data_IF_145483171704
#
_entry.id   IF_145483171704
#
_cell.length_a   1.000
_cell.length_b   1.000
_cell.length_c   1.000
_cell.angle_alpha   90.00
_cell.angle_beta   90.00
_cell.angle_gamma   90.00
#
_symmetry.space_group_name_H-M   'P 1'
#
loop_
_entity.id
_entity.type
_entity.pdbx_description
1 polymer ?
#
# COMPACT_ATOMS: atom_id res chain seq x y z
N UNK A 1 7.18 -15.37 8.62
CA UNK A 1 6.75 -14.34 7.57
C UNK A 1 7.58 -13.08 7.33
N UNK A 2 7.93 -12.38 8.35
CA UNK A 2 9.24 -11.37 8.63
C UNK A 2 10.19 -11.69 7.46
N UNK A 3 11.02 -12.87 6.90
CA UNK A 3 11.83 -13.15 6.39
C UNK A 3 11.64 -13.46 4.82
N UNK A 4 10.44 -14.07 4.47
CA UNK A 4 9.81 -13.97 3.15
C UNK A 4 9.33 -12.98 2.80
N UNK A 5 9.09 -11.56 4.03
CA UNK A 5 8.60 -10.47 2.91
C UNK A 5 10.02 -9.41 3.04
N UNK A 6 11.27 -9.54 3.97
CA UNK A 6 12.52 -9.49 3.34
C UNK A 6 13.50 -9.64 2.19
N UNK A 7 12.90 -10.81 1.96
CA UNK A 7 13.39 -11.43 0.96
C UNK A 7 12.66 -11.35 -0.61
N UNK A 8 11.15 -10.98 -0.28
CA UNK A 8 10.61 -10.37 -1.99
C UNK A 8 10.40 -8.85 -1.51
N UNK A 9 11.16 -7.82 -0.70
CA UNK A 9 11.13 -6.72 -1.13
C UNK A 9 12.50 -6.24 -1.44
N UNK A 10 13.78 -7.04 -1.11
CA UNK A 10 14.84 -7.22 -1.35
C UNK A 10 15.12 -7.42 -3.21
N UNK A 11 14.09 -8.61 -3.67
CA UNK A 11 14.07 -9.16 -5.13
C UNK A 11 13.95 -7.98 -5.88
N UNK A 12 12.67 -6.99 -5.30
CA UNK A 12 11.88 -6.04 -6.09
C UNK A 12 13.08 -4.90 -5.79
N UNK A 13 13.55 -5.08 -5.14
CA UNK A 13 14.63 -4.02 -4.73
C UNK A 13 16.32 -4.08 -6.22
N UNK A 14 16.19 -5.44 -6.05
CA UNK A 14 17.31 -5.65 -7.03
C UNK A 14 16.86 -5.51 -8.67
N UNK A 15 15.47 -5.63 -8.32
CA UNK A 15 14.89 -5.06 -10.33
C UNK A 15 15.01 -4.06 -9.99
N UNK A 16 14.34 -3.52 -9.40
CA UNK A 16 14.35 -1.41 -9.42
C UNK A 16 15.97 -1.15 -9.80
N UNK A 17 16.91 -1.51 -9.22
CA UNK A 17 18.44 -0.81 -9.33
C UNK A 17 19.08 -1.48 -10.70
N UNK A 18 18.62 -2.79 -10.89
CA UNK A 18 18.58 -3.45 -12.40
C UNK A 18 17.84 -2.10 -13.51
N UNK A 19 16.50 -1.92 -13.76
CA UNK A 19 15.76 -1.08 -14.82
C UNK A 19 16.15 0.04 -14.47
N UNK A 20 16.63 0.44 -13.08
CA UNK A 20 16.73 2.41 -12.90
C UNK A 20 18.65 2.50 -13.89
N UNK A 21 19.48 1.58 -13.66
CA UNK A 21 20.73 1.24 -14.21
C UNK A 21 20.74 1.63 -15.92
N UNK A 22 19.53 0.57 -16.25
CA UNK A 22 19.59 0.54 -17.84
C UNK A 22 18.64 1.71 -18.27
N UNK A 23 17.82 2.52 -17.36
CA UNK A 23 17.13 3.72 -17.89
C UNK A 23 17.99 4.62 -17.70
N UNK A 24 19.18 4.86 -17.10
CA UNK A 24 19.79 6.21 -16.70
C UNK A 24 19.40 6.69 -15.87
N UNK A 25 18.65 6.64 -14.73
CA UNK A 25 17.83 7.16 -13.69
C UNK A 25 18.23 7.01 -12.53
N UNK A 26 18.87 8.12 -11.82
CA UNK A 26 18.87 8.07 -10.66
C UNK A 26 17.99 8.55 -9.14
N UNK A 27 18.41 8.01 -8.00
CA UNK A 27 17.87 8.23 -6.71
C UNK A 27 18.69 9.05 -5.79
N UNK A 28 18.37 9.86 -5.50
CA UNK A 28 19.35 10.86 -4.19
C UNK A 28 18.48 11.20 -3.03
N UNK A 29 19.45 11.87 -2.11
CA UNK A 29 18.24 12.00 -0.61
C UNK A 29 18.26 10.95 0.01
N UNK A 30 18.78 10.02 0.07
CA UNK A 30 18.74 8.64 0.88
C UNK A 30 18.20 8.76 2.18
N UNK A 31 18.94 9.65 2.68
CA UNK A 31 19.53 10.05 4.65
C UNK A 31 18.16 9.75 5.67
N UNK A 32 16.94 10.52 4.77
CA UNK A 32 15.75 10.28 5.80
C UNK A 32 15.28 8.61 5.89
N UNK A 33 15.48 8.19 4.58
CA UNK A 33 14.67 6.77 4.73
C UNK A 33 15.76 5.78 5.36
N UNK A 34 17.17 5.59 5.40
CA UNK A 34 17.87 5.36 6.03
C UNK A 34 18.11 5.28 7.17
N UNK A 35 17.84 6.43 7.64
CA UNK A 35 17.63 7.27 9.14
C UNK A 35 16.14 6.45 9.48
N UNK A 36 15.28 6.66 9.03
CA UNK A 36 14.42 6.03 9.59
C UNK A 36 14.54 4.34 9.84
N UNK A 37 14.64 3.38 8.26
CA UNK A 37 14.86 1.91 8.77
C UNK A 37 15.95 1.99 10.07
N UNK A 38 17.01 2.60 9.94
CA UNK A 38 18.17 2.07 10.54
C UNK A 38 17.72 2.22 11.84
N UNK A 39 17.00 3.37 11.90
CA UNK A 39 16.44 3.73 13.77
C UNK A 39 15.48 2.38 14.31
N UNK A 40 14.53 2.19 13.56
CA UNK A 40 13.37 0.57 13.95
C UNK A 40 14.39 -0.56 13.58
N UNK A 41 14.93 -0.58 13.02
CA UNK A 41 15.96 -2.29 12.89
C UNK A 41 16.56 -2.20 13.99
N UNK A 42 17.66 -0.89 14.57
CA UNK A 42 17.83 -0.78 15.82
C UNK A 42 16.95 -1.17 17.23
N UNK A 43 16.27 -0.23 17.09
CA UNK A 43 14.88 -0.71 18.35
C UNK A 43 14.55 -1.96 18.33
N UNK A 44 13.96 -2.79 17.07
CA UNK A 44 13.81 -4.26 16.90
C UNK A 44 14.87 -4.75 17.65
N UNK A 45 16.38 -4.73 17.59
CA UNK A 45 17.30 -5.46 17.55
C UNK A 45 17.48 -5.12 18.81
N UNK A 46 17.01 -3.89 19.83
CA UNK A 46 17.47 -3.55 21.18
C UNK A 46 15.86 -4.21 21.82
N UNK A 47 15.27 -4.48 21.77
CA UNK A 47 13.61 -5.25 21.96
C UNK A 47 13.80 -6.50 22.00
N UNK A 48 14.20 -6.97 20.97
CA UNK A 48 14.17 -8.28 20.88
C UNK A 48 14.93 -9.14 21.08
N UNK A 49 17.02 -8.23 21.26
CA UNK A 49 17.79 -8.93 22.14
C UNK A 49 18.11 -8.86 23.45
N UNK A 50 18.20 -7.41 24.09
CA UNK A 50 18.39 -6.94 25.14
C UNK A 50 17.28 -6.94 25.98
N UNK A 51 15.68 -6.01 26.00
CA UNK A 51 15.35 -6.13 26.84
C UNK A 51 13.91 -7.15 26.52
N UNK A 52 14.10 -7.50 25.47
CA UNK A 52 13.08 -9.12 25.62
C UNK A 52 11.70 -8.77 25.24
N UNK A 53 11.37 -7.59 24.86
CA UNK A 53 9.75 -7.32 24.53
C UNK A 53 9.60 -7.61 23.23
N UNK A 54 8.77 -8.79 22.94
CA UNK A 54 8.56 -9.19 21.59
C UNK A 54 7.68 -8.11 20.88
N UNK A 55 6.59 -7.60 21.68
CA UNK A 55 5.71 -7.09 20.98
C UNK A 55 6.55 -5.58 20.19
N UNK A 56 6.88 -4.59 21.05
CA UNK A 56 8.21 -3.68 20.80
C UNK A 56 9.11 -3.72 19.67
N UNK A 57 9.56 -4.91 19.64
CA UNK A 57 10.65 -5.75 18.62
C UNK A 57 9.70 -5.97 17.03
N UNK A 58 8.23 -6.33 17.30
CA UNK A 58 7.85 -6.92 16.30
C UNK A 58 7.29 -5.46 15.85
N UNK A 59 6.77 -4.38 16.52
CA UNK A 59 6.49 -3.18 15.58
C UNK A 59 7.43 -2.39 15.21
N UNK A 60 8.63 -2.40 15.20
CA UNK A 60 9.76 -1.92 15.16
C UNK A 60 10.08 -2.31 13.70
N UNK A 61 10.21 -4.03 13.66
CA UNK A 61 10.84 -4.56 12.49
C UNK A 61 9.90 -4.62 11.40
N UNK A 62 8.56 -4.93 11.57
CA UNK A 62 7.40 -4.43 10.97
C UNK A 62 7.56 -3.53 10.58
N UNK A 63 7.35 -2.17 11.06
CA UNK A 63 7.54 -0.64 10.48
C UNK A 63 8.80 -0.39 9.87
N UNK A 64 10.07 -1.22 9.94
CA UNK A 64 11.32 -1.00 8.81
C UNK A 64 11.06 -1.67 7.85
N UNK A 65 10.32 -2.93 7.74
CA UNK A 65 9.89 -3.59 6.35
C UNK A 65 9.31 -2.86 5.49
N UNK A 66 7.76 -2.42 6.46
CA UNK A 66 6.84 -1.08 5.64
C UNK A 66 8.04 -0.11 5.33
N UNK A 67 8.11 1.02 6.10
CA UNK A 67 9.46 1.72 5.07
C UNK A 67 10.40 1.58 3.65
N UNK A 68 10.99 -0.05 4.42
CA UNK A 68 11.90 -0.24 2.91
C UNK A 68 10.75 -0.92 1.84
N UNK A 69 9.53 -1.05 1.92
CA UNK A 69 8.53 -1.68 0.78
C UNK A 69 7.88 -0.21 0.33
N UNK A 70 7.65 0.54 1.09
CA UNK A 70 6.93 1.76 0.50
C UNK A 70 7.92 2.72 -0.50
N UNK A 71 9.61 3.19 -0.07
CA UNK A 71 10.20 3.34 -0.58
C UNK A 71 10.49 2.46 -2.30
N UNK A 72 10.64 1.21 -1.75
CA UNK A 72 10.94 0.34 -3.21
C UNK A 72 9.82 0.35 -4.44
N UNK A 73 8.85 0.42 -3.73
CA UNK A 73 7.33 0.78 -4.29
C UNK A 73 7.15 1.91 -5.14
N UNK A 74 7.66 2.60 -4.56
CA UNK A 74 7.93 4.13 -5.00
C UNK A 74 8.88 4.38 -6.57
N UNK A 75 10.09 3.58 -6.14
CA UNK A 75 10.66 3.61 -6.87
C UNK A 75 10.14 2.82 -8.35
N UNK A 76 9.61 1.84 -8.67
CA UNK A 76 8.74 1.12 -9.21
C UNK A 76 8.15 1.80 -9.89
N UNK A 77 7.15 2.74 -9.27
CA UNK A 77 6.15 3.38 -9.93
C UNK A 77 7.05 4.58 -10.57
N UNK A 78 8.16 4.93 -10.56
CA UNK A 78 8.88 5.93 -11.23
C UNK A 78 9.65 5.59 -12.49
N UNK A 79 9.71 4.15 -12.07
CA UNK A 79 10.26 2.76 -13.48
C UNK A 79 9.46 2.78 -14.40
N UNK A 80 8.04 2.19 -13.86
CA UNK A 80 7.02 1.97 -15.04
C UNK A 80 6.81 3.20 -15.98
N UNK A 81 6.95 4.51 -15.11
CA UNK A 81 6.57 5.48 -15.68
C UNK A 81 7.50 5.98 -16.73
N UNK A 82 8.13 5.48 -17.31
CA UNK A 82 9.46 5.46 -18.05
C UNK A 82 8.85 4.84 -19.40
N UNK A 83 8.00 3.99 -19.39
CA UNK A 83 7.55 3.54 -20.41
C UNK A 83 6.88 4.53 -21.44
N UNK A 84 6.90 3.94 -22.76
CA UNK A 84 7.05 4.95 -23.91
C UNK A 84 5.35 4.95 -24.53
N UNK A 85 4.62 4.93 -23.93
CA UNK A 85 3.23 4.41 -23.75
C UNK A 85 2.22 5.60 -24.08
N UNK A 86 1.31 6.09 -24.67
CA UNK A 86 0.72 6.96 -24.63
C UNK A 86 -0.27 7.54 -24.12
N UNK A 87 -0.41 8.72 -23.37
CA UNK A 87 -1.22 9.34 -22.22
C UNK A 87 -3.14 8.52 -22.46
N UNK A 88 -3.18 8.84 -21.46
CA UNK A 88 -4.73 7.77 -22.04
C UNK A 88 -5.72 8.58 -21.35
N UNK A 89 -5.75 9.99 -21.04
CA UNK A 89 -6.95 10.36 -19.60
C UNK A 89 -8.09 10.86 -20.42
N UNK A 90 -7.98 11.04 -22.41
CA UNK A 90 -9.37 11.14 -22.76
C UNK A 90 -10.07 10.45 -22.77
N UNK A 91 -9.56 9.15 -23.24
CA UNK A 91 -10.16 7.87 -22.90
C UNK A 91 -10.82 7.33 -21.91
N UNK A 92 -10.18 7.62 -20.01
CA UNK A 92 -10.55 7.82 -19.07
C UNK A 92 -11.82 8.84 -18.81
N UNK A 93 -11.65 9.59 -19.78
CA UNK A 93 -12.95 10.86 -19.51
C UNK A 93 -14.19 10.24 -20.31
N UNK A 94 -13.98 9.34 -21.75
CA UNK A 94 -14.87 8.76 -22.26
C UNK A 94 -15.60 7.97 -21.84
N UNK A 95 -15.14 6.96 -20.75
CA UNK A 95 -15.39 6.03 -19.97
C UNK A 95 -16.33 6.56 -18.74
N UNK A 96 -15.95 7.30 -18.10
CA UNK A 96 -16.20 7.61 -16.98
C UNK A 96 -17.47 8.66 -17.45
N UNK A 97 -17.75 9.60 -18.73
CA UNK A 97 -19.32 9.95 -19.40
C UNK A 97 -19.89 8.77 -19.82
N UNK A 98 -19.50 7.66 -20.38
CA UNK A 98 -20.29 6.33 -20.65
C UNK A 98 -21.41 5.97 -19.09
N UNK A 99 -20.52 5.90 -18.12
CA UNK A 99 -20.72 5.75 -16.82
C UNK A 99 -21.79 6.47 -15.85
N UNK A 100 -21.88 8.13 -17.01
CA UNK A 100 -22.83 8.71 -16.46
C UNK A 100 -21.99 9.57 -15.50
N UNK A 101 -20.73 9.47 -15.44
CA UNK A 101 -20.06 10.52 -14.26
C UNK A 101 -19.31 11.67 -14.86
N UNK A 102 -19.36 12.78 -14.29
CA UNK A 102 -18.54 14.31 -15.04
C UNK A 102 -17.59 14.48 -13.62
N UNK A 103 -16.37 14.55 -13.88
CA UNK A 103 -15.07 14.92 -12.68
C UNK A 103 -15.29 16.35 -12.80
N UNK A 104 -15.91 16.75 -13.68
CA UNK A 104 -15.65 18.33 -13.32
C UNK A 104 -16.89 19.14 -12.73
N UNK A 105 -18.28 18.22 -13.11
CA UNK A 105 -19.40 18.21 -12.16
C UNK A 105 -19.06 18.11 -10.39
N UNK A 106 -18.38 16.81 -10.16
CA UNK A 106 -18.14 16.82 -9.23
C UNK A 106 -17.10 17.59 -8.06
N UNK A 107 -16.15 17.75 -8.92
CA UNK A 107 -15.04 18.85 -8.32
C UNK A 107 -15.68 20.41 -8.18
N UNK A 108 -16.85 20.78 -8.79
CA UNK A 108 -17.54 21.86 -9.01
C UNK A 108 -18.46 22.11 -7.86
N UNK A 109 -19.09 20.81 -7.53
CA UNK A 109 -20.39 20.46 -6.41
C UNK A 109 -19.43 20.49 -5.04
N UNK A 110 -18.30 19.66 -5.11
CA UNK A 110 -17.17 19.73 -3.91
C UNK A 110 -16.63 20.91 -3.37
N UNK A 111 -16.37 21.50 -4.16
CA UNK A 111 -15.43 23.03 -4.45
C UNK A 111 -16.56 23.88 -3.65
N UNK A 112 -17.56 23.83 -4.03
CA UNK A 112 -18.82 24.98 -3.48
C UNK A 112 -19.33 24.78 -1.81
N UNK A 113 -19.07 23.26 -1.54
CA UNK A 113 -19.41 22.78 -0.05
C UNK A 113 -17.69 23.16 0.68
N UNK A 114 -17.60 24.08 1.50
CA UNK A 114 -16.36 23.53 2.22
C UNK A 114 -15.98 22.78 3.39
N UNK A 115 -17.51 22.37 4.19
CA UNK A 115 -16.93 21.21 4.99
C UNK A 115 -17.39 20.01 4.54
N UNK A 116 -18.04 19.68 3.08
CA UNK A 116 -18.12 18.61 2.34
C UNK A 116 -16.25 18.36 1.93
N UNK A 117 -15.50 19.53 1.52
CA UNK A 117 -14.20 19.59 0.80
C UNK A 117 -13.25 19.31 1.87
N UNK A 118 -14.08 19.66 2.87
CA UNK A 118 -12.55 19.63 4.14
C UNK A 118 -12.85 18.48 5.25
N UNK A 119 -13.74 17.53 4.85
CA UNK A 119 -13.89 16.05 5.02
C UNK A 119 -13.25 15.31 4.10
N UNK A 120 -13.71 15.39 2.83
CA UNK A 120 -13.52 14.83 2.07
C UNK A 120 -11.84 14.60 1.55
N UNK A 121 -11.25 15.85 2.19
CA UNK A 121 -9.44 16.31 2.18
C UNK A 121 -9.13 15.38 3.48
N UNK A 122 -9.44 15.70 4.83
CA UNK A 122 -9.30 14.57 5.88
C UNK A 122 -9.20 12.88 5.49
N UNK A 123 -10.53 12.69 4.31
CA UNK A 123 -10.53 11.33 4.59
C UNK A 123 -9.48 10.76 3.43
N UNK A 124 -8.73 11.25 2.54
CA UNK A 124 -7.98 10.97 1.40
C UNK A 124 -6.55 11.11 2.31
N UNK A 125 -6.33 12.04 3.01
CA UNK A 125 -4.92 12.30 3.43
C UNK A 125 -4.80 11.49 4.47
N UNK A 126 -5.92 11.09 5.43
CA UNK A 126 -5.23 10.16 6.56
C UNK A 126 -5.14 7.97 5.83
N UNK A 127 -5.10 8.27 4.53
CA UNK A 127 -5.04 6.78 3.96
C UNK A 127 -3.89 6.23 4.54
N UNK A 128 -2.59 7.18 4.85
CA UNK A 128 -1.01 5.99 4.61
C UNK A 128 -0.76 6.15 6.19
N UNK A 129 -1.15 7.32 6.94
CA UNK A 129 -1.55 7.31 8.90
C UNK A 129 -2.24 6.00 8.39
N UNK A 130 -3.34 5.80 8.40
CA UNK A 130 -4.06 4.52 8.80
C UNK A 130 -3.35 3.42 8.33
N UNK A 131 -2.71 3.17 7.24
CA UNK A 131 -2.04 2.01 7.35
C UNK A 131 -0.94 1.85 8.13
N UNK A 132 0.19 2.53 8.79
CA UNK A 132 0.89 2.63 9.63
C UNK A 132 0.14 2.35 10.64
N UNK A 133 -1.04 3.36 11.21
CA UNK A 133 -1.34 2.62 12.36
C UNK A 133 -1.66 1.33 12.37
N UNK A 134 -2.32 0.22 11.17
CA UNK A 134 -3.08 -0.74 10.95
C UNK A 134 -1.47 -2.16 11.38
N UNK A 135 -0.70 -1.70 11.15
CA UNK A 135 0.52 -2.29 10.89
C UNK A 135 0.79 -2.05 12.44
N UNK A 136 0.82 -1.18 12.81
CA UNK A 136 1.36 -0.84 14.10
C UNK A 136 0.34 -1.46 15.60
N UNK A 137 -1.00 -1.44 15.02
CA UNK A 137 -1.82 -2.10 15.96
C UNK A 137 -1.69 -3.67 15.94
N UNK A 138 -2.08 -4.19 14.49
CA UNK A 138 -1.70 -5.60 14.28
C UNK A 138 -0.40 -6.39 15.15
N UNK A 139 1.27 -5.38 14.75
CA UNK A 139 1.83 -5.56 15.63
C UNK A 139 1.77 -5.59 17.22
N UNK A 140 1.12 -4.72 17.70
CA UNK A 140 1.22 -5.04 19.17
C UNK A 140 -0.05 -6.09 19.38
N UNK A 141 -1.04 -6.29 18.48
CA UNK A 141 -1.94 -7.26 19.20
C UNK A 141 -1.01 -8.85 18.35
N UNK A 142 0.16 -9.05 18.35
CA UNK A 142 0.76 -10.22 17.93
C UNK A 142 0.02 -10.93 16.54
N UNK A 143 -0.70 -9.83 15.76
CA UNK A 143 -1.03 -10.37 14.65
C UNK A 143 -0.33 -10.51 13.40
N UNK A 144 1.31 -10.66 13.18
CA UNK A 144 1.85 -11.13 12.09
C UNK A 144 1.61 -11.77 10.60
N UNK A 145 0.57 -12.42 11.05
CA UNK A 145 -0.34 -12.38 9.98
C UNK A 145 -1.20 -11.62 9.05
N UNK A 146 -2.19 -10.76 9.97
CA UNK A 146 -2.58 -9.81 9.26
C UNK A 146 -1.62 -8.65 8.78
N UNK A 147 -0.37 -8.39 9.53
CA UNK A 147 0.17 -7.52 8.74
C UNK A 147 0.88 -7.97 7.55
N UNK A 148 1.27 -9.68 7.00
CA UNK A 148 2.08 -10.33 6.06
C UNK A 148 1.01 -10.16 4.77
N UNK A 149 -0.55 -10.23 5.21
CA UNK A 149 -1.81 -10.10 4.49
C UNK A 149 -1.12 -8.63 3.66
N UNK A 150 -1.09 -7.78 4.52
CA UNK A 150 -1.43 -6.44 4.20
C UNK A 150 -0.06 -6.45 2.99
N UNK A 151 0.94 -6.38 3.71
CA UNK A 151 2.22 -6.22 3.19
C UNK A 151 2.54 -6.91 1.33
N UNK A 152 2.14 -7.92 1.69
CA UNK A 152 2.26 -9.31 0.33
C UNK A 152 1.03 -8.79 -0.25
N UNK A 153 -0.04 -8.19 0.34
CA UNK A 153 -1.61 -7.23 -0.63
C UNK A 153 -0.56 -6.31 -1.57
N UNK A 154 -0.17 -5.55 -1.09
CA UNK A 154 0.32 -4.39 -1.17
C UNK A 154 1.09 -4.10 -2.27
N UNK A 155 2.18 -5.14 -1.81
CA UNK A 155 3.39 -5.70 -3.04
C UNK A 155 2.35 -6.08 -4.25
N UNK A 156 1.77 -7.21 -4.14
CA UNK A 156 1.37 -8.05 -5.41
C UNK A 156 0.42 -6.83 -6.05
N UNK A 157 -0.17 -5.94 -5.42
CA UNK A 157 -1.03 -5.31 -5.98
C UNK A 157 -0.46 -3.88 -6.68
N UNK A 158 0.85 -3.54 -6.13
CA UNK A 158 1.53 -2.31 -6.42
C UNK A 158 2.12 -3.24 -7.83
N UNK A 159 2.69 -4.13 -7.78
CA UNK A 159 3.33 -4.62 -8.96
C UNK A 159 2.18 -4.40 -10.60
N UNK A 160 1.34 -4.92 -10.10
CA UNK A 160 -0.29 -4.98 -11.34
C UNK A 160 -0.42 -3.86 -11.55
N UNK A 161 -0.45 -2.51 -10.31
CA UNK A 161 -1.25 -1.61 -10.85
C UNK A 161 -0.33 -0.38 -11.27
N UNK A 162 1.30 -0.88 -11.07
CA UNK A 162 2.46 -0.24 -11.64
C UNK A 162 2.76 -0.26 -13.09
N UNK A 163 2.38 -1.43 -13.02
CA UNK A 163 2.56 -2.33 -14.31
C UNK A 163 1.16 -1.95 -15.73
N UNK A 164 -0.07 -1.77 -15.01
CA UNK A 164 -1.03 -1.29 -15.73
C UNK A 164 -0.75 0.01 -15.95
N UNK A 165 -0.50 1.20 -15.33
CA UNK A 165 -0.02 2.33 -14.55
C UNK A 165 0.82 2.84 -16.26
N UNK A 166 2.00 1.92 -16.12
CA UNK A 166 3.24 2.22 -17.26
C UNK A 166 2.47 1.63 -18.72
N UNK A 167 1.56 1.11 -18.81
CA UNK A 167 0.96 0.91 -20.01
C UNK A 167 -0.29 1.63 -20.85
N UNK A 168 -1.14 2.21 -19.37
CA UNK A 168 -2.38 3.05 -19.58
C UNK A 168 -1.41 4.61 -18.90
N UNK A 169 -0.85 4.98 -19.13
CA UNK A 169 -0.27 6.35 -17.93
C UNK A 169 -1.31 7.41 -18.62
N UNK A 170 -1.53 8.04 -17.26
CA UNK A 170 -2.64 8.83 -17.40
C UNK A 170 -2.02 10.16 -16.40
N UNK A 171 -1.94 11.36 -16.74
CA UNK A 171 -1.74 12.57 -15.68
C UNK A 171 -2.65 13.19 -14.73
N UNK A 172 -4.35 12.36 -14.95
CA UNK A 172 -5.25 12.52 -13.92
C UNK A 172 -5.89 13.26 -14.06
N UNK A 173 -7.14 13.76 -13.76
CA UNK A 173 -8.02 14.82 -13.99
C UNK A 173 -7.79 16.04 -13.50
N UNK A 174 -6.68 16.71 -12.90
CA UNK A 174 -6.92 17.83 -12.33
C UNK A 174 -5.88 18.62 -13.74
N UNK A 175 -4.71 17.79 -13.95
CA UNK A 175 -3.87 18.28 -15.15
C UNK A 175 -4.92 18.11 -16.78
N UNK A 176 -5.51 16.79 -16.78
CA UNK A 176 -6.45 17.01 -17.82
C UNK A 176 -7.58 18.17 -18.34
N UNK A 177 -7.88 18.92 -16.97
CA UNK A 177 -8.80 19.55 -17.13
C UNK A 177 -8.60 20.91 -17.12
N UNK A 178 -6.62 21.06 -16.75
CA UNK A 178 -6.28 22.50 -16.59
C UNK A 178 -6.98 23.45 -14.81
N UNK A 179 -7.21 22.32 -13.92
CA UNK A 179 -7.55 22.79 -12.66
C UNK A 179 -6.21 22.29 -11.84
N UNK A 180 -5.86 23.55 -10.78
CA UNK A 180 -5.16 23.72 -9.79
C UNK A 180 -5.22 22.42 -9.44
N UNK A 181 -4.33 21.29 -8.97
CA UNK A 181 -4.58 20.57 -8.11
C UNK A 181 -4.00 20.89 -6.70
N UNK A 182 -3.93 20.33 -5.30
CA UNK A 182 -3.82 20.92 -4.25
C UNK A 182 -2.07 20.93 -4.49
N UNK A 183 -1.53 21.85 -3.49
CA UNK A 183 0.03 22.63 -3.85
C UNK A 183 1.17 21.37 -3.36
N UNK A 184 0.61 20.58 -3.05
CA UNK A 184 1.59 19.17 -2.91
C UNK A 184 1.46 17.94 -3.78
N UNK A 185 0.52 18.47 -4.71
CA UNK A 185 0.86 16.99 -5.77
C UNK A 185 1.53 17.57 -6.98
N UNK A 186 2.89 17.39 -7.05
CA UNK A 186 3.61 18.00 -8.03
C UNK A 186 3.84 16.14 -9.01
N UNK A 187 2.81 15.09 -8.84
CA UNK A 187 3.66 13.97 -9.63
C UNK A 187 2.85 14.31 -11.37
N UNK A 188 1.98 14.96 -11.76
CA UNK A 188 1.99 15.78 -13.16
C UNK A 188 3.55 15.89 -13.64
N UNK A 189 4.07 16.90 -13.03
CA UNK A 189 5.67 16.93 -13.45
C UNK A 189 6.77 16.06 -13.42
N UNK A 190 6.85 14.86 -12.33
CA UNK A 190 7.59 14.22 -12.28
C UNK A 190 7.30 13.26 -13.47
N UNK A 191 6.11 12.91 -13.79
CA UNK A 191 5.26 11.75 -14.84
C UNK A 191 6.01 12.38 -16.25
N UNK A 192 5.52 13.44 -16.28
CA UNK A 192 6.31 14.22 -17.84
C UNK A 192 7.68 14.05 -18.14
N UNK A 193 8.51 14.67 -16.55
CA UNK A 193 9.96 14.68 -16.79
C UNK A 193 10.18 13.45 -17.31
N UNK A 194 10.17 12.17 -16.69
CA UNK A 194 10.36 10.87 -17.03
C UNK A 194 10.02 10.51 -18.30
N UNK A 195 8.85 10.74 -18.71
CA UNK A 195 8.29 10.41 -20.03
C UNK A 195 9.34 10.77 -21.09
N UNK A 196 9.56 12.43 -21.22
CA UNK A 196 10.35 13.44 -21.90
C UNK A 196 12.05 13.08 -21.63
N UNK A 197 12.43 12.43 -20.84
CA UNK A 197 13.79 11.88 -20.54
C UNK A 197 14.28 13.19 -19.93
N UNK A 198 13.82 14.30 -19.51
CA UNK A 198 14.21 16.07 -19.32
C UNK A 198 14.97 15.27 -17.65
N UNK A 199 14.42 14.55 -16.73
CA UNK A 199 14.77 14.55 -15.56
C UNK A 199 15.73 13.02 -15.69
N UNK A 200 17.21 13.13 -15.13
CA UNK A 200 17.70 12.56 -14.87
C UNK A 200 18.30 11.21 -13.70
N UNK A 201 17.28 12.19 -12.58
CA UNK A 201 17.70 12.00 -11.52
C UNK A 201 16.37 12.59 -10.77
N UNK A 202 15.97 12.03 -9.12
CA UNK A 202 14.69 11.88 -8.95
C UNK A 202 15.32 11.98 -6.52
N UNK A 203 14.73 12.74 -6.36
CA UNK A 203 15.40 12.82 -4.43
C UNK A 203 13.79 12.25 -3.82
N UNK A 204 14.53 10.78 -3.32
CA UNK A 204 13.73 9.98 -2.65
C UNK A 204 12.76 10.85 -1.63
N UNK A 205 13.17 11.64 -0.94
CA UNK A 205 12.23 12.47 -0.29
C UNK A 205 11.00 13.73 -0.88
N UNK A 206 10.87 13.47 -2.24
CA UNK A 206 10.37 14.29 -3.08
C UNK A 206 9.17 13.31 -3.62
N UNK A 207 9.44 12.25 -3.39
CA UNK A 207 8.42 10.85 -4.29
C UNK A 207 7.24 11.30 -4.36
N UNK A 208 6.29 11.25 -5.37
CA UNK A 208 4.84 11.35 -5.13
C UNK A 208 4.45 9.90 -5.94
N UNK A 209 2.80 10.01 -5.98
CA UNK A 209 2.29 8.54 -6.46
C UNK A 209 1.97 9.07 -7.73
N UNK A 210 2.81 8.60 -8.80
CA UNK A 210 2.82 8.53 -9.87
C UNK A 210 1.62 7.93 -10.29
N UNK A 211 0.78 6.88 -10.12
CA UNK A 211 0.05 5.58 -10.49
C UNK A 211 -1.59 6.84 -10.61
N UNK A 212 -2.40 7.12 -11.79
CA UNK A 212 -3.37 7.54 -11.58
C UNK A 212 -4.32 6.45 -11.91
N UNK A 213 -3.85 5.98 -12.61
CA UNK A 213 -4.97 4.58 -13.58
C UNK A 213 -4.44 3.04 -13.41
N UNK A 214 -4.87 2.14 -12.56
CA UNK A 214 -5.84 2.28 -11.75
C UNK A 214 -5.26 2.66 -10.28
N UNK A 215 -6.24 3.34 -9.32
CA UNK A 215 -6.19 3.65 -8.46
C UNK A 215 -5.21 2.73 -7.12
N UNK A 216 -4.49 3.36 -6.68
CA UNK A 216 -3.53 2.31 -5.87
C UNK A 216 -4.18 3.02 -4.70
N UNK A 217 -4.72 3.98 -4.45
CA UNK A 217 -5.31 4.04 -2.95
C UNK A 217 -6.30 3.81 -2.60
N UNK A 218 -7.46 3.37 -4.04
CA UNK A 218 -8.48 2.82 -3.87
C UNK A 218 -7.86 0.80 -3.41
N UNK A 219 -7.24 0.40 -3.53
CA UNK A 219 -6.14 -1.37 -3.63
C UNK A 219 -5.85 -1.08 -2.15
N UNK A 220 -4.90 0.27 -1.58
CA UNK A 220 -4.98 0.06 0.16
C UNK A 220 -5.84 0.37 1.10
N UNK A 221 -7.13 1.75 0.65
CA UNK A 221 -7.97 1.12 1.60
C UNK A 221 -9.26 0.31 1.61
N UNK A 222 -9.27 -0.79 0.42
CA UNK A 222 -9.78 -1.94 0.66
C UNK A 222 -8.48 -3.14 1.00
N UNK A 223 -7.47 -3.18 1.15
CA UNK A 223 -6.82 -3.72 1.76
C UNK A 223 -6.70 -3.87 3.16
N UNK A 224 -6.93 -2.23 3.93
CA UNK A 224 -7.10 -2.08 5.14
C UNK A 224 -8.83 -2.72 5.63
N UNK A 225 -9.63 -2.67 5.25
CA UNK A 225 -10.85 -3.05 5.50
C UNK A 225 -10.69 -4.47 5.39
N UNK A 226 -10.01 -5.16 4.08
CA UNK A 226 -9.47 -6.84 4.56
C UNK A 226 -8.99 -7.32 5.49
N UNK A 227 -8.01 -6.58 5.83
CA UNK A 227 -7.35 -7.01 7.12
C UNK A 227 -7.96 -7.19 8.91
N UNK A 228 -8.81 -5.73 8.66
CA UNK A 228 -10.26 -5.76 10.16
C UNK A 228 -10.93 -6.85 9.87
N UNK A 229 -10.86 -7.91 8.62
CA UNK A 229 -11.91 -8.66 8.59
C UNK A 229 -12.32 -9.63 10.33
N UNK A 230 -13.13 -9.43 10.80
CA UNK A 230 -13.13 -10.67 12.18
C UNK A 230 -13.02 -9.96 13.15
N UNK A 231 -12.39 -8.61 13.06
CA UNK A 231 -12.24 -7.54 14.55
C UNK A 231 -13.29 -6.53 15.06
N UNK A 232 -14.80 -7.41 14.74
CA UNK A 232 -15.67 -6.20 15.62
C UNK A 232 -16.22 -5.03 14.96
N UNK A 233 -16.02 -4.37 15.68
CA UNK A 233 -16.67 -2.33 15.98
C UNK A 233 -15.47 -1.91 15.05
N UNK A 234 -14.16 -2.26 14.76
CA UNK A 234 -13.11 -2.25 14.33
C UNK A 234 -13.25 -2.35 12.65
N UNK A 235 -13.67 -3.74 12.04
CA UNK A 235 -13.95 -4.03 10.48
C UNK A 235 -15.32 -2.69 10.29
N UNK A 236 -16.08 -2.67 10.97
CA UNK A 236 -17.38 -1.41 10.48
C UNK A 236 -16.40 0.06 10.56
N UNK A 237 -15.80 0.28 11.51
CA UNK A 237 -15.30 1.38 11.48
C UNK A 237 -14.49 1.62 10.16
N UNK A 238 -13.31 0.55 9.44
CA UNK A 238 -12.58 0.26 8.91
C UNK A 238 -13.70 0.19 7.37
N UNK A 239 -14.43 -0.36 7.30
CA UNK A 239 -15.76 -0.34 5.91
C UNK A 239 -16.26 0.77 5.69
N UNK A 240 -16.69 1.81 7.35
CA UNK A 240 -17.44 3.11 6.59
C UNK A 240 -16.15 4.04 6.37
N UNK A 241 -14.82 4.41 7.29
CA UNK A 241 -14.10 5.36 7.28
C UNK A 241 -13.78 5.02 5.29
N UNK A 242 -13.20 3.89 5.57
CA UNK A 242 -12.51 3.68 3.99
C UNK A 242 -13.36 3.91 2.77
N UNK A 243 -14.81 3.30 3.10
CA UNK A 243 -15.82 3.66 1.97
C UNK A 243 -16.34 5.12 1.91
N UNK A 244 -16.00 5.69 2.21
CA UNK A 244 -16.43 7.25 2.12
C UNK A 244 -15.18 8.13 1.75
N UNK A 245 -13.50 7.78 2.08
CA UNK A 245 -12.65 7.31 1.73
C UNK A 245 -12.52 7.75 -0.26
N UNK A 246 -12.90 6.44 -0.40
CA UNK A 246 -12.89 6.33 -2.04
C UNK A 246 -14.05 7.61 -2.74
N UNK A 247 -14.96 8.43 -1.77
CA UNK A 247 -15.84 9.04 -2.40
C UNK A 247 -14.88 10.65 -2.81
N UNK A 248 -13.92 10.84 -2.01
CA UNK A 248 -12.93 11.35 -2.31
C UNK A 248 -11.57 11.63 -3.38
N UNK A 249 -11.46 10.49 -3.78
CA UNK A 249 -10.39 10.24 -4.85
C UNK A 249 -10.80 11.18 -6.27
N UNK A 250 -12.00 11.56 -6.55
CA UNK A 250 -11.88 12.32 -7.38
C UNK A 250 -11.92 13.47 -7.38
N UNK A 251 -12.18 14.19 -6.39
CA UNK A 251 -12.19 15.76 -5.77
C UNK A 251 -10.32 15.95 -5.47
N UNK A 252 -10.18 14.89 -4.56
CA UNK A 252 -8.80 15.10 -3.42
C UNK A 252 -7.54 14.69 -4.54
N UNK A 253 -7.74 13.27 -5.00
CA UNK A 253 -6.53 12.74 -5.89
C UNK A 253 -6.77 13.11 -7.28
N UNK A 254 -7.89 13.73 -8.18
CA UNK A 254 -7.53 13.79 -9.06
C UNK A 254 -7.89 12.53 -10.15
N UNK A 255 -8.69 11.47 -9.70
CA UNK A 255 -8.56 10.05 -10.09
C UNK A 255 -10.14 10.25 -10.69
N UNK A 256 -10.09 9.67 -11.92
CA UNK A 256 -11.51 9.13 -12.44
C UNK A 256 -12.13 7.99 -11.73
N UNK A 257 -13.59 8.09 -12.16
CA UNK A 257 -14.06 7.17 -11.36
C UNK A 257 -13.58 5.20 -12.40
N UNK A 258 -13.63 5.73 -13.08
CA UNK A 258 -13.05 3.94 -14.31
C UNK A 258 -11.71 3.98 -13.10
N UNK A 259 -10.75 4.78 -12.55
CA UNK A 259 -9.58 4.67 -12.05
C UNK A 259 -9.53 3.87 -10.51
N UNK A 260 -11.21 4.21 -10.02
CA UNK A 260 -11.62 3.52 -9.24
C UNK A 260 -11.58 1.96 -8.86
N UNK A 261 -12.89 1.95 -10.11
CA UNK A 261 -13.22 0.44 -10.82
C UNK A 261 -11.94 -0.50 -11.10
N UNK A 262 -11.04 0.12 -11.44
CA UNK A 262 -9.81 -0.66 -11.84
C UNK A 262 -9.01 -1.25 -10.55
N UNK A 263 -9.11 -0.04 -9.83
CA UNK A 263 -8.44 -0.28 -8.55
C UNK A 263 -9.31 -1.46 -7.68
N UNK A 264 -10.44 -1.36 -7.34
CA UNK A 264 -11.30 -2.85 -6.82
C UNK A 264 -11.32 -3.91 -7.68
N UNK A 265 -10.85 -3.74 -8.76
CA UNK A 265 -10.77 -4.92 -9.79
C UNK A 265 -9.43 -5.68 -9.53
N UNK A 266 -7.84 -4.79 -9.26
CA UNK A 266 -6.87 -5.38 -8.68
C UNK A 266 -7.10 -5.61 -7.44
N UNK A 267 -7.47 -5.15 -6.32
CA UNK A 267 -7.47 -5.52 -5.23
C UNK A 267 -8.20 -7.05 -5.04
N UNK A 268 -9.37 -7.42 -5.70
CA UNK A 268 -10.44 -8.20 -5.84
C UNK A 268 -9.62 -9.77 -5.99
N UNK A 269 -8.52 -9.59 -7.22
CA UNK A 269 -7.56 -10.36 -7.54
C UNK A 269 -6.49 -10.53 -6.66
N UNK A 270 -6.22 -9.80 -5.89
CA UNK A 270 -4.98 -9.48 -4.99
C UNK A 270 -5.54 -10.04 -3.50
N UNK A 271 -6.58 -10.56 -3.11
CA UNK A 271 -7.40 -10.78 -2.28
C UNK A 271 -7.34 -11.92 -2.93
N UNK A 272 -7.78 -12.88 -3.29
CA UNK A 272 -8.12 -14.11 -4.38
C UNK A 272 -6.93 -14.58 -3.77
N UNK A 273 -5.71 -13.71 -4.60
CA UNK A 273 -4.21 -14.61 -4.46
C UNK A 273 -3.92 -14.99 -3.11
N UNK A 274 -4.03 -13.93 -1.90
CA UNK A 274 -3.51 -13.85 -0.66
C UNK A 274 -4.38 -15.30 0.06
N UNK A 275 -5.67 -14.75 -0.13
CA UNK A 275 -6.38 -16.00 0.40
C UNK A 275 -6.44 -17.60 0.03
N UNK A 276 -5.80 -17.53 -1.61
CA UNK A 276 -5.47 -18.78 -1.77
C UNK A 276 -3.92 -19.42 -1.64
N UNK A 277 -3.28 -18.51 -1.01
CA UNK A 277 -2.17 -18.91 -0.20
C UNK A 277 -1.73 -18.75 1.13
N UNK A 278 -2.69 -18.35 1.75
CA UNK A 278 -3.01 -18.67 3.25
C UNK A 278 -3.45 -20.03 3.42
N UNK A 279 -4.27 -20.33 2.31
CA UNK A 279 -4.30 -22.28 2.25
C UNK A 279 -2.88 -22.95 2.16
N UNK A 280 -2.60 -22.46 1.61
CA UNK A 280 -1.73 -23.35 1.44
C UNK A 280 -0.23 -23.64 2.67
N UNK A 281 0.51 -24.72 2.59
CA UNK A 281 1.19 -25.61 3.50
C UNK A 281 2.14 -24.75 3.98
N UNK A 282 3.13 -24.29 3.15
CA UNK A 282 4.06 -23.54 3.20
C UNK A 282 3.83 -21.98 4.15
N UNK A 283 2.15 -21.49 3.76
CA UNK A 283 1.79 -20.04 4.13
C UNK A 283 2.02 -20.74 5.89
N UNK A 284 1.04 -21.65 6.52
CA UNK A 284 0.78 -22.11 7.65
C UNK A 284 2.62 -21.95 8.50
N UNK A 285 3.48 -22.80 7.70
CA UNK A 285 4.56 -22.81 8.08
C UNK A 285 5.53 -21.44 8.33
N UNK A 286 5.10 -20.81 7.67
CA UNK A 286 5.59 -19.17 7.55
C UNK A 286 5.24 -18.53 8.84
N UNK A 287 3.93 -18.56 8.91
CA UNK A 287 3.07 -17.70 9.75
C UNK A 287 3.48 -18.85 11.40
N UNK A 288 3.74 -19.43 11.84
CA UNK A 288 4.39 -20.05 12.93
C UNK A 288 3.05 -21.02 13.27
N UNK A 289 1.82 -21.24 12.72
CA UNK A 289 0.84 -21.81 13.30
C UNK A 289 0.26 -23.17 13.69
N UNK A 290 1.39 -23.94 12.92
CA UNK A 290 1.86 -25.14 13.15
C UNK A 290 2.40 -25.39 14.70
N UNK A 291 3.02 -24.37 15.16
CA UNK A 291 3.95 -24.42 16.39
C UNK A 291 3.12 -24.42 17.95
N UNK A 292 1.65 -23.13 17.34
CA UNK A 292 0.94 -22.88 18.29
C UNK A 292 -0.29 -24.17 18.50
N UNK A 293 -0.58 -24.84 17.07
CA UNK A 293 -1.64 -25.89 17.41
C UNK A 293 -0.77 -27.31 17.90
N UNK A 294 0.59 -27.42 17.47
CA UNK A 294 0.83 -28.52 18.52
C UNK A 294 1.75 -28.09 19.80
N UNK A 295 1.17 -27.14 20.69
CA UNK A 295 2.01 -26.91 21.76
C UNK A 295 0.25 -27.03 22.64
N UNK A 296 -0.83 -26.67 22.01
CA UNK A 296 -2.17 -26.84 22.40
C UNK A 296 -2.84 -28.18 22.28
N UNK A 297 -2.11 -28.87 21.23
CA UNK A 297 -2.50 -30.84 22.11
C UNK A 297 -1.64 -31.57 22.95
N UNK A 298 -0.42 -30.95 22.98
CA UNK A 298 0.36 -31.32 23.60
C UNK A 298 0.43 -30.93 25.39
N UNK A 299 0.00 -29.66 25.57
CA UNK A 299 -0.64 -28.89 26.92
C UNK A 299 -2.27 -30.20 27.06
N UNK A 300 -2.59 -30.26 26.09
CA UNK A 300 -4.28 -31.11 26.68
C UNK A 300 -3.45 -32.76 27.08
N UNK A 301 -2.58 -33.34 26.05
CA UNK A 301 -2.61 -34.84 26.18
C UNK A 301 -1.22 -34.42 27.65
N UNK A 302 -0.87 -33.59 28.38
CA UNK A 302 -0.45 -33.43 29.36
C UNK A 302 -1.38 -33.22 30.75
N UNK A 303 -2.23 -32.66 30.81
CA UNK A 303 -3.75 -32.72 31.71
C UNK A 303 -4.74 -33.07 31.87
N UNK A 304 -4.43 -34.66 30.84
CA UNK A 304 -5.34 -36.06 30.95
C UNK A 304 -4.22 -37.21 31.53
N UNK A 305 -2.99 -37.17 32.49
CA UNK A 305 -2.95 -38.19 33.40
C UNK A 305 -4.03 -38.76 33.92
N UNK A 306 -4.23 -39.65 33.92
CA UNK A 306 -4.70 -40.66 34.91
C UNK A 306 -4.61 -40.63 36.40
N UNK A 307 -5.05 -40.43 37.28
CA UNK A 307 -5.26 -39.81 38.65
C UNK A 307 -5.45 -41.60 39.04
N UNK A 308 -4.12 -42.48 39.00
CA UNK A 308 -4.19 -43.88 39.96
C UNK A 308 -4.03 -43.81 41.27
N UNK A 309 -4.97 -43.30 42.03
CA UNK A 309 -4.90 -43.82 43.92
C UNK A 309 -5.01 -45.43 43.69
N UNK A 310 -3.51 -46.02 44.34
CA UNK A 310 -3.88 -46.86 44.84
C UNK A 310 -4.57 -47.11 46.65
#
# INVERSE_FOLDING_TARGET
MKAAATCAIAALAICDWIWARHAGLGFSHWTQVVVLTGVLLAIGFFYGSIRRNAQLADMALWGALVAAFSVTAAIFTYLTATLPFPLVDSELVRIDAGLGFSWQAWFQFVSSHPLLKGLLFVLYTSLLPECAASVLYFAHRGRSERIAEFLFGALISILITATISGIFPALGAFAHFGVPGPAWASYPSHLLALREGTAASFAVNEFQGLITMPSYHTVLAILIIYVYRGCGRLFTLALAFNGLMLLSLPSEGGHYVIDVIAGIAVVAVTIAVISAAARMPWWRQLSGASAVAHRSIAGKRAGEAPDVSF
#
